data_IF_779256034695
#
_entry.id   IF_779256034695
#
_cell.length_a   1.000
_cell.length_b   1.000
_cell.length_c   1.000
_cell.angle_alpha   90.00
_cell.angle_beta   90.00
_cell.angle_gamma   90.00
#
_symmetry.space_group_name_H-M   'P 1'
#
loop_
_entity.id
_entity.type
_entity.pdbx_description
1 polymer ?
#
# COMPACT_ATOMS: atom_id res chain seq x y z
N UNK A 1 9.92 4.66 -26.14
CA UNK A 1 9.06 4.27 -24.96
C UNK A 1 10.17 3.49 -24.30
N UNK A 2 11.37 3.18 -24.91
CA UNK A 2 11.99 2.21 -24.11
C UNK A 2 13.13 2.77 -22.54
N UNK A 3 12.79 4.09 -23.08
CA UNK A 3 13.35 5.26 -21.48
C UNK A 3 12.43 5.23 -20.22
N UNK A 4 10.93 4.75 -20.81
CA UNK A 4 9.98 4.61 -19.81
C UNK A 4 9.52 3.34 -19.09
N UNK A 5 10.26 2.69 -19.75
CA UNK A 5 9.95 0.94 -19.31
C UNK A 5 11.19 0.86 -18.37
N UNK A 6 12.63 1.64 -18.50
CA UNK A 6 13.13 1.72 -17.69
C UNK A 6 13.56 1.78 -16.61
N UNK A 7 12.86 3.31 -16.73
CA UNK A 7 12.56 3.94 -15.45
C UNK A 7 11.15 3.62 -14.41
N UNK A 8 10.60 2.54 -14.98
CA UNK A 8 9.50 1.97 -14.42
C UNK A 8 10.56 0.26 -13.70
N UNK A 9 11.26 -0.45 -13.93
CA UNK A 9 11.92 -1.07 -13.94
C UNK A 9 12.70 -0.98 -12.50
N UNK A 10 13.69 0.64 -12.60
CA UNK A 10 14.33 1.15 -11.41
C UNK A 10 13.05 1.24 -10.25
N UNK A 11 12.02 2.20 -10.65
CA UNK A 11 11.51 2.64 -9.50
C UNK A 11 10.60 0.76 -8.78
N UNK A 12 10.38 -0.13 -9.91
CA UNK A 12 10.50 -1.25 -9.10
C UNK A 12 11.24 -2.08 -8.28
N UNK A 13 12.33 -1.61 -8.48
CA UNK A 13 13.49 -2.36 -7.39
C UNK A 13 13.72 -1.04 -6.56
N UNK A 14 13.25 0.52 -6.13
CA UNK A 14 12.90 1.17 -5.30
C UNK A 14 11.86 0.34 -4.50
N UNK A 15 10.77 -0.08 -4.68
CA UNK A 15 10.02 -0.56 -3.84
C UNK A 15 10.29 -1.46 -2.95
N UNK A 16 11.29 -2.17 -3.37
CA UNK A 16 11.92 -3.67 -2.84
C UNK A 16 12.30 -3.22 -1.29
N UNK A 17 12.88 -1.57 -1.43
CA UNK A 17 13.04 -0.96 0.14
C UNK A 17 12.60 -0.93 0.88
N UNK A 18 10.99 -0.74 1.03
CA UNK A 18 9.73 -1.20 2.08
C UNK A 18 10.28 -2.11 2.29
N UNK A 19 9.94 -3.63 2.03
CA UNK A 19 10.60 -4.90 2.29
C UNK A 19 11.56 -4.79 3.07
N UNK A 20 12.79 -4.21 2.95
CA UNK A 20 13.97 -4.00 3.84
C UNK A 20 13.60 -3.52 4.84
N UNK A 21 12.93 -1.88 4.87
CA UNK A 21 13.02 -0.85 5.96
C UNK A 21 11.85 -1.63 7.12
N UNK A 22 10.99 -2.26 6.56
CA UNK A 22 10.09 -2.93 7.84
C UNK A 22 10.44 -4.35 8.51
N UNK A 23 11.25 -5.07 7.71
CA UNK A 23 12.04 -6.17 8.38
C UNK A 23 13.58 -5.34 9.00
N UNK A 24 13.92 -4.65 9.24
CA UNK A 24 14.96 -3.61 9.96
C UNK A 24 14.35 -3.00 11.25
N UNK A 25 13.09 -2.28 10.94
CA UNK A 25 12.52 -2.03 11.89
C UNK A 25 11.91 -2.74 13.03
N UNK A 26 11.03 -4.32 12.48
CA UNK A 26 10.70 -4.67 13.20
C UNK A 26 11.70 -5.79 13.82
N UNK A 27 12.76 -6.24 13.17
CA UNK A 27 13.59 -6.88 14.25
C UNK A 27 14.19 -6.16 14.76
N UNK A 28 14.21 -4.79 15.23
CA UNK A 28 15.41 -3.87 16.15
C UNK A 28 14.43 -3.64 17.14
N UNK A 29 12.88 -3.90 17.14
CA UNK A 29 11.79 -3.12 18.32
C UNK A 29 11.07 -4.36 18.83
N UNK A 30 10.81 -4.56 19.78
CA UNK A 30 10.06 -5.70 20.98
C UNK A 30 8.36 -5.47 20.09
N UNK A 31 8.04 -4.02 20.68
CA UNK A 31 6.50 -3.64 19.62
C UNK A 31 6.42 -3.65 18.53
N UNK A 32 6.30 -4.66 17.41
CA UNK A 32 6.40 -4.88 16.54
C UNK A 32 5.01 -4.47 15.68
N UNK A 33 3.71 -4.73 16.39
CA UNK A 33 2.62 -3.80 15.73
C UNK A 33 2.26 -2.56 16.11
N UNK A 34 2.76 -2.24 17.00
CA UNK A 34 3.02 -0.73 17.00
C UNK A 34 3.27 -0.05 15.59
N UNK A 35 4.98 -0.84 15.85
CA UNK A 35 5.87 0.18 14.37
C UNK A 35 5.33 -0.50 13.18
N UNK A 36 4.33 -1.24 12.90
CA UNK A 36 3.78 -1.80 11.50
C UNK A 36 2.72 -0.73 11.59
N UNK A 37 1.87 -0.30 12.52
CA UNK A 37 0.66 0.68 12.28
C UNK A 37 1.14 1.74 12.16
N UNK A 38 2.34 2.45 12.50
CA UNK A 38 2.90 3.69 12.06
C UNK A 38 3.58 4.01 10.77
N UNK A 39 3.84 2.84 9.83
CA UNK A 39 4.44 2.81 8.53
C UNK A 39 3.32 2.63 7.92
N UNK A 40 2.03 2.05 8.52
CA UNK A 40 0.90 1.95 7.47
C UNK A 40 -0.21 2.97 7.33
N UNK A 41 0.15 3.99 8.45
CA UNK A 41 -0.69 5.26 8.76
C UNK A 41 0.30 6.18 7.91
N UNK A 42 1.34 6.09 8.35
CA UNK A 42 2.50 7.19 6.96
C UNK A 42 2.08 6.79 5.50
N UNK A 43 2.33 5.68 5.07
CA UNK A 43 1.53 5.09 3.87
C UNK A 43 0.44 5.53 3.31
N UNK A 44 -0.42 5.34 4.31
CA UNK A 44 -1.87 5.65 3.92
C UNK A 44 -2.15 7.34 3.99
N UNK A 45 -1.58 8.32 4.15
CA UNK A 45 -1.15 9.98 4.51
C UNK A 45 -0.63 10.09 3.19
N UNK A 46 0.34 9.39 2.61
CA UNK A 46 1.02 9.47 1.50
C UNK A 46 0.13 9.33 0.45
N UNK A 47 -0.45 7.99 0.00
CA UNK A 47 -1.47 7.60 -0.84
C UNK A 47 -2.47 9.10 -1.20
N UNK A 48 -3.04 9.39 0.27
CA UNK A 48 -3.79 10.83 0.21
C UNK A 48 -3.09 11.84 -0.18
N UNK A 49 -1.90 12.23 -0.14
CA UNK A 49 -1.18 13.14 -0.06
C UNK A 49 -1.10 13.69 -1.37
N UNK A 50 -0.66 12.30 -1.94
CA UNK A 50 0.76 12.40 -3.03
C UNK A 50 0.01 12.54 -4.32
N UNK A 51 -1.15 11.97 -4.69
CA UNK A 51 -1.86 12.55 -6.01
C UNK A 51 -2.38 13.59 -5.62
N UNK A 52 -3.15 14.07 -4.79
CA UNK A 52 -3.38 16.26 -4.51
C UNK A 52 -2.20 17.24 -5.09
N UNK A 53 -1.18 16.72 -4.44
CA UNK A 53 -0.04 17.42 -4.65
C UNK A 53 1.04 17.33 -5.86
N UNK A 54 1.01 16.34 -6.59
CA UNK A 54 1.06 16.18 -7.85
C UNK A 54 -0.06 16.69 -8.63
N UNK A 55 -0.79 16.24 -8.88
CA UNK A 55 -2.12 16.83 -9.47
C UNK A 55 -1.89 18.64 -9.19
N UNK A 56 -1.35 19.01 -8.47
CA UNK A 56 -1.64 20.91 -8.32
C UNK A 56 -0.20 21.49 -8.30
N UNK A 57 0.86 20.05 -8.90
CA UNK A 57 2.39 20.44 -9.09
C UNK A 57 1.93 20.62 -10.38
N UNK A 58 1.43 19.64 -11.12
CA UNK A 58 1.07 19.55 -12.55
C UNK A 58 0.06 20.53 -13.13
N UNK A 59 -0.55 21.32 -12.43
CA UNK A 59 -1.50 22.35 -13.20
C UNK A 59 -0.69 23.44 -13.25
N UNK A 60 0.54 23.84 -12.24
CA UNK A 60 0.53 25.62 -12.16
C UNK A 60 1.77 25.33 -12.41
N UNK A 61 3.02 24.02 -12.14
CA UNK A 61 4.38 24.33 -12.87
C UNK A 61 4.77 23.31 -14.47
N UNK A 62 3.74 22.39 -14.50
CA UNK A 62 3.51 21.64 -15.50
C UNK A 62 4.65 20.06 -15.55
N UNK A 63 4.29 19.57 -16.28
CA UNK A 63 4.85 17.66 -16.00
C UNK A 63 5.81 17.81 -15.81
N UNK A 64 7.16 18.67 -16.18
CA UNK A 64 8.40 18.28 -16.02
C UNK A 64 8.75 18.51 -14.51
N UNK A 65 8.56 18.89 -13.56
CA UNK A 65 8.70 19.56 -12.42
C UNK A 65 8.21 18.24 -11.35
N UNK A 66 7.10 17.52 -11.41
CA UNK A 66 7.21 16.29 -10.55
C UNK A 66 8.13 15.14 -10.62
N UNK A 67 8.78 14.45 -11.81
CA UNK A 67 10.14 13.97 -11.77
C UNK A 67 11.28 14.92 -10.91
N UNK A 68 11.56 15.90 -11.10
CA UNK A 68 11.94 16.96 -10.72
C UNK A 68 12.20 17.06 -8.99
N UNK A 69 10.90 17.45 -8.21
CA UNK A 69 10.49 17.61 -6.97
C UNK A 69 10.92 15.88 -6.28
N UNK A 70 10.49 14.89 -7.18
CA UNK A 70 10.77 13.37 -6.76
C UNK A 70 12.16 13.06 -6.57
N UNK A 71 12.73 13.79 -7.78
CA UNK A 71 14.66 13.49 -7.25
C UNK A 71 14.96 13.81 -6.32
N UNK A 72 14.85 15.66 -5.97
CA UNK A 72 14.91 16.12 -4.58
C UNK A 72 14.98 15.51 -3.60
N UNK A 73 13.44 14.89 -3.22
CA UNK A 73 12.86 14.35 -2.25
C UNK A 73 13.72 12.94 -1.83
N UNK A 74 13.57 12.08 -3.05
CA UNK A 74 14.70 11.09 -2.82
C UNK A 74 16.31 11.35 -2.24
N UNK A 75 16.68 12.53 -2.89
CA UNK A 75 18.34 12.80 -2.40
C UNK A 75 18.44 13.32 -1.29
N UNK A 76 17.03 14.01 -0.54
CA UNK A 76 17.00 14.29 0.82
C UNK A 76 16.88 12.86 1.48
N UNK A 77 15.60 12.75 1.20
CA UNK A 77 15.31 11.01 2.21
C UNK A 77 16.81 9.95 1.69
N UNK A 78 18.10 10.13 0.88
CA UNK A 78 19.33 9.94 0.95
C UNK A 78 19.96 10.22 2.08
N UNK A 79 20.14 11.78 2.02
CA UNK A 79 21.41 12.45 3.11
C UNK A 79 21.06 12.27 4.59
N UNK A 80 19.55 12.07 4.63
CA UNK A 80 18.85 11.82 6.06
C UNK A 80 19.17 10.32 6.81
N UNK A 81 19.00 9.79 5.70
CA UNK A 81 19.51 8.04 5.95
C UNK A 81 21.10 8.03 6.05
N UNK A 82 22.41 8.82 5.19
CA UNK A 82 23.41 8.68 5.73
C UNK A 82 23.64 9.18 6.93
N UNK A 83 23.20 10.36 7.59
CA UNK A 83 23.07 11.32 8.68
C UNK A 83 22.78 10.42 10.11
N UNK A 84 21.62 10.27 10.17
CA UNK A 84 20.98 9.45 10.91
C UNK A 84 21.10 7.40 11.07
N UNK A 85 21.48 7.11 9.85
CA UNK A 85 21.65 5.95 9.76
C UNK A 85 23.01 5.36 10.90
N UNK A 86 23.56 5.15 11.91
CA UNK A 86 24.45 5.01 12.24
C UNK A 86 25.27 4.06 11.11
N UNK A 87 26.07 4.85 10.74
CA UNK A 87 27.05 3.62 9.84
C UNK A 87 27.50 2.25 11.32
N UNK A 88 27.20 1.34 11.02
CA UNK A 88 27.59 -0.19 11.72
C UNK A 88 28.87 -0.18 11.22
N UNK A 89 29.88 0.49 11.48
CA UNK A 89 31.84 0.14 11.74
C UNK A 89 31.81 -0.35 13.24
N UNK A 90 31.62 -1.29 13.57
CA UNK A 90 31.60 -2.42 14.58
C UNK A 90 31.80 -3.66 13.39
N UNK A 91 32.67 -4.05 13.22
CA UNK A 91 32.65 -5.85 12.61
C UNK A 91 32.81 -6.59 13.75
N UNK A 92 31.78 -6.18 14.59
CA UNK A 92 31.67 -7.15 15.95
C UNK A 92 30.76 -8.24 14.77
N UNK A 93 31.83 -9.29 14.41
CA UNK A 93 31.87 -10.75 13.65
C UNK A 93 30.63 -11.57 12.93
N UNK A 94 30.71 -11.64 12.07
CA UNK A 94 29.92 -12.91 11.64
C UNK A 94 29.86 -14.07 12.23
N UNK A 95 30.52 -14.05 13.63
CA UNK A 95 30.59 -15.08 14.51
C UNK A 95 29.28 -14.47 15.60
N UNK A 96 28.15 -15.53 15.15
CA UNK A 96 27.70 -16.99 16.12
C UNK A 96 26.37 -17.16 15.53
N UNK A 97 26.29 -17.32 14.18
CA UNK A 97 25.30 -17.84 13.61
C UNK A 97 25.87 -19.61 12.82
N UNK A 98 27.49 -19.54 12.23
CA UNK A 98 28.44 -19.80 11.52
C UNK A 98 28.79 -21.31 12.39
N UNK A 99 28.36 -22.24 12.16
CA UNK A 99 29.25 -23.65 12.25
C UNK A 99 29.10 -24.14 13.93
N UNK A 100 28.46 -24.96 13.91
CA UNK A 100 27.83 -26.42 13.71
C UNK A 100 26.91 -26.69 14.25
N UNK A 101 25.86 -27.16 13.09
CA UNK A 101 25.22 -28.12 12.64
C UNK A 101 25.18 -28.92 11.00
N UNK A 102 25.86 -29.98 10.65
CA UNK A 102 25.73 -30.50 9.29
C UNK A 102 24.25 -29.86 8.53
N UNK A 103 24.57 -29.99 7.32
CA UNK A 103 23.48 -29.96 6.64
C UNK A 103 22.26 -30.71 6.67
N UNK A 104 21.78 -30.83 8.66
CA UNK A 104 20.31 -31.22 8.15
C UNK A 104 19.66 -30.76 7.46
N UNK A 105 18.95 -31.17 6.56
CA UNK A 105 17.84 -31.29 5.31
C UNK A 105 16.84 -30.46 6.19
N UNK A 106 16.87 -28.89 5.99
CA UNK A 106 16.23 -28.48 6.99
C UNK A 106 15.09 -28.75 5.97
N UNK A 107 13.45 -29.29 7.03
CA UNK A 107 12.05 -29.68 6.15
C UNK A 107 11.82 -27.63 6.53
N UNK A 108 12.40 -26.98 5.70
CA UNK A 108 12.14 -25.96 5.51
C UNK A 108 10.90 -25.33 3.91
N UNK A 109 10.13 -26.82 4.02
CA UNK A 109 9.13 -26.43 3.53
C UNK A 109 8.35 -27.60 4.00
N UNK A 110 8.05 -26.87 5.16
CA UNK A 110 6.35 -27.85 5.17
C UNK A 110 5.10 -27.84 4.40
N UNK A 111 4.56 -28.25 3.67
CA UNK A 111 3.55 -28.65 2.64
C UNK A 111 3.20 -27.98 3.11
N UNK A 112 2.42 -26.78 2.59
CA UNK A 112 1.43 -25.72 2.57
C UNK A 112 0.57 -26.55 1.57
N UNK A 113 -0.77 -27.44 1.92
CA UNK A 113 -1.94 -27.70 1.69
C UNK A 113 -1.91 -28.08 0.17
N UNK A 114 -1.15 -28.40 -0.67
CA UNK A 114 -1.22 -28.77 -2.17
C UNK A 114 -2.12 -28.37 -2.91
N UNK A 115 -3.25 -28.67 -2.39
CA UNK A 115 -4.55 -28.63 -3.01
C UNK A 115 -5.10 -27.03 -3.18
N UNK A 116 -5.10 -26.50 -1.80
CA UNK A 116 -5.39 -24.90 -1.86
C UNK A 116 -4.50 -23.91 -2.37
N UNK A 117 -3.08 -24.15 -2.55
CA UNK A 117 -2.00 -23.25 -2.93
C UNK A 117 -2.63 -22.52 -4.64
N UNK A 118 -3.07 -23.43 -5.34
CA UNK A 118 -3.15 -22.83 -7.08
C UNK A 118 -4.67 -22.41 -6.68
N UNK A 119 -5.68 -22.61 -6.24
CA UNK A 119 -7.07 -21.40 -6.17
C UNK A 119 -6.77 -20.52 -5.22
N UNK A 120 -5.78 -20.50 -4.40
CA UNK A 120 -5.21 -19.36 -3.62
C UNK A 120 -4.54 -18.26 -4.65
N UNK A 121 -3.37 -18.76 -5.20
CA UNK A 121 -2.38 -18.11 -6.46
C UNK A 121 -3.32 -17.77 -7.61
N UNK A 122 -4.44 -18.24 -8.10
CA UNK A 122 -5.36 -17.93 -9.48
C UNK A 122 -6.01 -16.63 -8.92
N UNK A 123 -6.60 -16.74 -7.54
CA UNK A 123 -7.59 -15.64 -6.80
C UNK A 123 -6.69 -14.50 -6.79
N UNK A 124 -5.55 -14.56 -6.42
CA UNK A 124 -4.34 -13.56 -6.11
C UNK A 124 -3.85 -12.80 -7.06
N UNK A 125 -3.86 -13.71 -8.16
CA UNK A 125 -3.16 -13.32 -9.75
C UNK A 125 -4.65 -12.42 -10.77
N UNK A 126 -5.89 -13.28 -10.17
CA UNK A 126 -7.06 -12.39 -10.81
C UNK A 126 -7.36 -11.24 -10.06
N UNK A 127 -7.44 -11.04 -8.58
CA UNK A 127 -7.17 -9.64 -7.64
C UNK A 127 -6.22 -8.65 -8.70
N UNK A 128 -5.22 -9.14 -8.14
CA UNK A 128 -4.40 -8.36 -9.13
C UNK A 128 -4.10 -7.71 -10.21
N UNK A 129 -4.63 -8.93 -11.30
CA UNK A 129 -5.09 -8.29 -12.79
C UNK A 129 -6.66 -7.63 -13.04
N UNK A 130 -7.16 -7.51 -12.19
CA UNK A 130 -8.79 -6.87 -12.24
C UNK A 130 -7.92 -5.43 -11.39
N UNK A 131 -7.31 -5.13 -9.95
CA UNK A 131 -6.86 -3.72 -9.97
C UNK A 131 -6.11 -3.27 -10.52
N UNK A 132 -5.15 -3.84 -11.36
CA UNK A 132 -4.19 -3.01 -11.88
C UNK A 132 -5.37 -2.68 -13.57
N UNK A 133 -5.66 -3.77 -14.27
CA UNK A 133 -6.48 -2.92 -15.43
C UNK A 133 -7.45 -1.86 -15.25
N UNK A 134 -8.18 -2.27 -13.79
CA UNK A 134 -9.17 -0.71 -13.84
C UNK A 134 -8.70 0.22 -13.50
N UNK A 135 -8.00 0.63 -12.83
CA UNK A 135 -7.12 1.75 -12.29
C UNK A 135 -6.78 2.00 -13.57
N UNK A 136 -5.79 1.03 -14.77
CA UNK A 136 -5.64 1.76 -15.45
C UNK A 136 -6.60 2.56 -16.73
N UNK A 137 -7.37 1.83 -17.01
CA UNK A 137 -8.39 1.66 -18.06
C UNK A 137 -9.42 3.11 -17.40
N UNK A 138 -9.51 2.91 -16.24
CA UNK A 138 -10.62 4.27 -15.71
C UNK A 138 -10.01 5.48 -15.67
N UNK A 139 -8.75 5.92 -15.69
CA UNK A 139 -8.22 7.28 -15.98
C UNK A 139 -8.53 7.80 -17.53
N UNK A 140 -8.20 6.31 -18.62
CA UNK A 140 -8.38 6.71 -19.69
C UNK A 140 -9.67 7.15 -20.14
N UNK A 141 -10.54 6.17 -19.63
CA UNK A 141 -11.80 6.08 -19.43
C UNK A 141 -12.48 7.79 -19.53
N UNK A 142 -12.09 8.23 -18.22
CA UNK A 142 -12.85 9.26 -18.00
C UNK A 142 -12.32 10.77 -18.75
N UNK A 143 -10.69 10.97 -19.10
CA UNK A 143 -10.14 11.39 -19.79
C UNK A 143 -10.90 11.78 -21.48
N UNK A 144 -11.19 10.76 -22.15
CA UNK A 144 -12.08 10.67 -23.20
C UNK A 144 -13.46 10.47 -23.63
N UNK A 145 -14.02 10.22 -22.33
CA UNK A 145 -15.47 10.06 -21.84
C UNK A 145 -15.95 11.37 -21.79
N UNK A 146 -15.25 12.28 -20.68
CA UNK A 146 -15.74 13.39 -20.15
C UNK A 146 -14.76 14.89 -20.41
N UNK A 147 -13.44 14.32 -21.15
CA UNK A 147 -12.86 15.48 -21.12
C UNK A 147 -11.93 16.26 -20.12
N UNK A 148 -12.23 15.63 -18.92
CA UNK A 148 -11.71 16.12 -17.20
C UNK A 148 -10.49 16.03 -17.57
N UNK A 149 -9.81 17.57 -17.27
CA UNK A 149 -8.32 17.43 -17.23
C UNK A 149 -7.52 16.59 -16.29
N UNK A 150 -6.83 16.68 -16.51
CA UNK A 150 -5.62 15.66 -16.02
C UNK A 150 -5.43 16.26 -14.33
N UNK A 151 -5.48 17.55 -14.00
CA UNK A 151 -5.29 17.51 -12.66
C UNK A 151 -6.10 17.72 -12.34
N UNK A 152 -7.51 17.60 -12.36
CA UNK A 152 -8.74 17.07 -11.59
C UNK A 152 -8.88 15.38 -11.82
N UNK A 153 -7.69 14.51 -12.00
CA UNK A 153 -7.88 13.27 -11.57
C UNK A 153 -7.29 12.56 -10.34
N UNK A 154 -6.11 13.59 -9.98
CA UNK A 154 -5.04 13.93 -8.80
C UNK A 154 -6.20 13.94 -7.60
N UNK A 155 -7.27 14.69 -7.56
CA UNK A 155 -8.24 15.36 -6.89
C UNK A 155 -9.08 13.98 -6.55
N UNK A 156 -9.40 13.12 -7.60
CA UNK A 156 -10.34 12.18 -7.83
C UNK A 156 -9.85 11.05 -7.12
N UNK A 157 -8.31 10.99 -7.32
CA UNK A 157 -7.89 9.84 -6.56
C UNK A 157 -7.60 9.92 -5.18
N UNK A 158 -7.26 11.01 -4.73
CA UNK A 158 -7.24 11.71 -3.09
C UNK A 158 -8.65 11.28 -2.48
N UNK A 159 -9.60 11.35 -2.76
CA UNK A 159 -10.87 11.96 -2.62
C UNK A 159 -11.20 10.00 -1.97
N UNK A 160 -11.42 9.11 -3.37
CA UNK A 160 -11.18 7.60 -3.33
C UNK A 160 -10.13 7.56 -2.48
N UNK A 161 -9.53 7.60 -1.80
CA UNK A 161 -8.38 6.96 -0.82
C UNK A 161 -9.30 7.59 0.96
N UNK A 162 -9.56 8.58 0.36
CA UNK A 162 -10.13 8.80 2.22
C UNK A 162 -11.16 8.21 2.41
N UNK A 163 -12.55 8.14 1.06
CA UNK A 163 -13.08 7.18 1.46
C UNK A 163 -13.08 6.00 1.73
N UNK A 164 -11.86 5.59 1.10
CA UNK A 164 -11.39 3.97 1.51
C UNK A 164 -11.13 4.13 3.08
N UNK A 165 -10.03 5.15 3.35
CA UNK A 165 -9.65 5.17 5.04
C UNK A 165 -11.02 4.81 5.95
N UNK A 166 -11.59 5.44 5.38
CA UNK A 166 -12.97 6.12 6.83
C UNK A 166 -13.68 4.77 6.41
N UNK A 167 -14.07 4.34 4.81
CA UNK A 167 -14.51 2.86 5.00
C UNK A 167 -13.79 1.75 5.54
N UNK A 168 -12.67 1.83 5.80
CA UNK A 168 -11.79 0.89 6.50
C UNK A 168 -11.71 1.15 7.94
N UNK A 169 -11.83 2.48 8.12
CA UNK A 169 -11.89 2.54 9.90
C UNK A 169 -13.03 2.70 10.50
N UNK A 170 -14.13 2.57 9.62
CA UNK A 170 -15.55 2.31 10.02
C UNK A 170 -15.96 1.08 9.81
N UNK A 171 -16.13 0.30 9.04
CA UNK A 171 -16.53 -0.86 8.40
C UNK A 171 -15.62 -2.27 9.26
N UNK A 172 -14.46 -2.02 9.12
CA UNK A 172 -13.78 -3.31 9.60
C UNK A 172 -13.56 -3.37 11.05
N UNK A 173 -13.56 -2.50 12.05
CA UNK A 173 -14.21 -2.91 13.35
C UNK A 173 -15.78 -3.25 13.35
N UNK A 174 -16.57 -2.74 13.24
CA UNK A 174 -18.18 -2.79 12.82
C UNK A 174 -17.78 -4.48 12.24
N UNK A 175 -17.25 -4.95 11.30
CA UNK A 175 -17.23 -6.48 10.84
C UNK A 175 -16.23 -7.32 11.31
N UNK A 176 -15.62 -6.82 12.39
CA UNK A 176 -14.94 -7.84 13.07
C UNK A 176 -16.01 -8.18 14.15
N UNK A 177 -17.27 -7.23 14.38
CA UNK A 177 -18.25 -7.84 15.54
C UNK A 177 -18.93 -8.69 14.97
N UNK A 178 -19.42 -8.65 13.42
CA UNK A 178 -20.10 -9.61 12.54
C UNK A 178 -19.73 -10.53 12.79
N UNK A 179 -18.06 -11.17 12.28
CA UNK A 179 -17.33 -12.37 12.00
C UNK A 179 -17.76 -13.38 13.84
N UNK A 180 -17.69 -12.58 14.78
CA UNK A 180 -18.06 -13.32 15.98
C UNK A 180 -19.57 -13.22 16.59
N UNK A 181 -20.40 -12.67 15.49
CA UNK A 181 -21.84 -13.04 15.51
C UNK A 181 -22.41 -14.03 14.08
N UNK A 182 -21.77 -13.82 13.04
CA UNK A 182 -22.17 -14.67 12.06
C UNK A 182 -22.51 -16.48 12.73
N UNK A 183 -21.50 -16.59 13.64
CA UNK A 183 -21.73 -17.91 14.74
C UNK A 183 -23.17 -17.98 15.10
N UNK A 184 -23.70 -16.84 15.31
CA UNK A 184 -25.27 -16.54 15.90
C UNK A 184 -26.69 -16.80 14.64
N UNK A 185 -25.99 -16.47 13.73
CA UNK A 185 -26.79 -16.33 12.43
C UNK A 185 -28.13 -15.53 12.17
N UNK A 186 -27.67 -14.16 12.74
CA UNK A 186 -28.64 -12.91 12.44
C UNK A 186 -28.51 -11.90 11.80
N UNK A 187 -27.61 -12.29 10.31
CA UNK A 187 -26.71 -11.12 9.76
C UNK A 187 -27.57 -10.46 8.66
N UNK A 188 -28.52 -11.00 7.84
CA UNK A 188 -29.03 -10.81 6.49
C UNK A 188 -29.89 -9.32 6.93
N UNK A 189 -30.25 -8.98 7.74
CA UNK A 189 -31.57 -7.89 8.32
C UNK A 189 -30.38 -6.44 8.62
N UNK A 190 -29.40 -6.52 9.23
CA UNK A 190 -28.49 -5.46 9.94
C UNK A 190 -27.62 -4.87 8.60
N UNK A 191 -26.94 -5.96 8.28
CA UNK A 191 -26.12 -5.61 6.80
C UNK A 191 -26.65 -4.79 5.89
N UNK A 192 -28.53 -4.60 5.66
CA UNK A 192 -28.90 -3.62 4.93
C UNK A 192 -28.82 -2.61 5.83
N UNK A 193 -29.40 -2.34 6.93
CA UNK A 193 -29.26 -1.34 7.56
C UNK A 193 -28.03 -0.30 7.66
N UNK A 194 -27.09 -1.19 8.10
CA UNK A 194 -25.56 -0.42 7.86
C UNK A 194 -25.03 0.18 6.48
N UNK A 195 -25.94 -0.82 5.31
CA UNK A 195 -25.82 0.08 3.62
C UNK A 195 -26.51 1.48 3.88
N UNK A 196 -27.96 1.08 4.18
CA UNK A 196 -29.00 2.31 4.30
C UNK A 196 -27.98 3.59 5.65
N UNK A 197 -27.49 3.36 6.32
CA UNK A 197 -26.93 4.39 7.02
C UNK A 197 -26.00 4.89 6.68
N UNK A 198 -25.29 4.19 6.09
CA UNK A 198 -23.87 4.85 5.21
C UNK A 198 -24.49 5.54 3.74
N UNK A 199 -25.21 4.77 3.10
CA UNK A 199 -25.51 5.49 2.05
C UNK A 199 -26.28 7.22 2.47
N UNK A 200 -27.40 7.10 3.36
CA UNK A 200 -27.89 8.52 4.00
C UNK A 200 -27.09 9.26 4.29
N UNK A 201 -25.88 8.77 5.30
CA UNK A 201 -24.84 9.81 6.30
C UNK A 201 -24.13 10.53 4.72
N UNK A 202 -23.74 9.33 3.51
CA UNK A 202 -22.54 9.93 2.45
C UNK A 202 -23.98 11.24 1.84
N UNK A 203 -24.93 10.89 1.80
CA UNK A 203 -25.55 12.00 1.25
C UNK A 203 -26.33 13.69 2.07
N UNK A 204 -25.96 13.45 3.30
CA UNK A 204 -25.94 13.98 4.62
C UNK A 204 -24.67 15.00 4.16
N UNK A 205 -23.34 14.50 4.08
CA UNK A 205 -22.04 14.72 4.22
C UNK A 205 -21.82 15.75 2.16
N UNK A 206 -22.44 15.25 1.59
CA UNK A 206 -23.18 15.52 0.15
C UNK A 206 -23.82 16.46 -0.39
N UNK A 207 -24.54 16.85 1.10
CA UNK A 207 -25.99 17.76 0.80
C UNK A 207 -25.25 19.25 0.75
#
# INVERSE_FOLDING_TARGET
MFLICFSRLLVGFYKQTYTLTTTILTSNTDSRSKVIGQISAILTTGWILGPSVGSWISGHGGKMYIPAISSTMMFFNYVICKLFFPSSSSPSSPSKLSKKSSPKKSKLISPIPLPILPSFLSLLLLRFLTSTTYTLNLKSYHLNKYNIPLTSMGYYSSYTSVLSLVTNLWVLPKSGGFIEREERGEVYNELVEVIDEIIFKVKIFFA
#
